data_IF_341318446461
#
_entry.id   IF_341318446461
#
_cell.length_a   1.000
_cell.length_b   1.000
_cell.length_c   1.000
_cell.angle_alpha   90.00
_cell.angle_beta   90.00
_cell.angle_gamma   90.00
#
_symmetry.space_group_name_H-M   'P 1'
#
loop_
_entity.id
_entity.type
_entity.pdbx_description
1 polymer ?
#
# COMPACT_ATOMS: atom_id res chain seq x y z
N UNK A 1 0.12 -10.86 9.29
CA UNK A 1 0.66 -9.85 10.40
C UNK A 1 2.10 -10.54 10.11
N UNK A 2 2.79 -9.60 10.62
CA UNK A 2 4.70 -9.27 10.68
C UNK A 2 4.55 -8.71 11.94
N UNK A 3 5.13 -8.93 13.07
CA UNK A 3 5.13 -8.26 13.88
C UNK A 3 4.28 -7.85 14.92
N UNK A 4 2.83 -7.80 14.31
CA UNK A 4 1.70 -7.20 15.01
C UNK A 4 1.22 -6.00 13.74
N UNK A 5 2.03 -5.85 12.77
CA UNK A 5 1.60 -5.20 11.05
C UNK A 5 0.96 -5.92 10.49
N UNK A 6 -0.33 -5.83 9.74
CA UNK A 6 -1.16 -6.14 8.89
C UNK A 6 -0.25 -6.60 7.20
N UNK A 7 -0.25 -7.46 6.46
CA UNK A 7 0.45 -7.64 5.56
C UNK A 7 -0.59 -8.01 4.75
N UNK A 8 -0.76 -7.93 3.51
CA UNK A 8 -2.14 -7.48 2.29
C UNK A 8 -1.43 -8.40 1.44
N UNK A 9 -2.49 -9.55 0.82
CA UNK A 9 -2.39 -9.75 -0.74
C UNK A 9 -2.60 -9.02 -1.47
N UNK A 10 -2.14 -8.91 -2.60
CA UNK A 10 -2.94 -8.04 -4.04
C UNK A 10 -4.45 -8.35 -3.85
N UNK A 11 -5.45 -9.04 -3.78
CA UNK A 11 -6.29 -8.98 -3.64
C UNK A 11 -7.49 -8.30 -2.06
N UNK A 12 -6.74 -8.13 -1.13
CA UNK A 12 -6.98 -7.43 0.16
C UNK A 12 -6.50 -5.79 0.03
N UNK A 13 -5.43 -5.73 -0.50
CA UNK A 13 -4.29 -4.54 -1.41
C UNK A 13 -5.63 -3.84 -1.37
N UNK A 14 -6.43 -4.45 -2.37
CA UNK A 14 -7.58 -3.57 -3.40
C UNK A 14 -8.84 -3.30 -2.59
N UNK A 15 -9.48 -4.24 -1.81
CA UNK A 15 -10.19 -4.04 -0.79
C UNK A 15 -10.01 -2.74 0.29
N UNK A 16 -8.74 -3.07 0.66
CA UNK A 16 -8.44 -1.59 1.43
C UNK A 16 -8.50 -0.40 0.93
N UNK A 17 -8.05 -0.32 -0.20
CA UNK A 17 -8.02 1.11 -1.35
C UNK A 17 -9.82 1.46 -1.67
N UNK A 18 -10.44 0.10 -1.68
CA UNK A 18 -11.94 0.53 -1.77
C UNK A 18 -12.58 1.03 -0.26
N UNK A 19 -12.03 0.63 0.94
CA UNK A 19 -12.72 0.84 2.32
C UNK A 19 -11.87 2.78 2.12
N UNK A 20 -10.65 2.68 2.04
CA UNK A 20 -10.22 4.00 2.25
C UNK A 20 -10.53 5.30 1.68
N UNK A 21 -11.25 4.79 -0.15
CA UNK A 21 -11.83 5.89 -0.62
C UNK A 21 -13.38 6.06 0.10
N UNK A 22 -13.98 5.12 1.01
CA UNK A 22 -15.31 5.45 1.16
C UNK A 22 -14.89 5.71 3.10
N UNK A 23 -13.82 6.31 2.95
CA UNK A 23 -13.74 6.71 4.29
C UNK A 23 -12.38 8.00 4.76
N UNK A 24 -12.07 8.78 3.52
CA UNK A 24 -11.62 10.06 3.41
C UNK A 24 -10.27 9.23 4.04
N UNK A 25 -9.63 7.97 3.87
CA UNK A 25 -8.28 7.74 4.23
C UNK A 25 -7.33 7.95 3.28
N UNK A 26 -5.93 8.16 3.52
CA UNK A 26 -5.21 8.53 2.54
C UNK A 26 -4.14 7.48 2.46
N UNK A 27 -2.92 7.33 1.29
CA UNK A 27 -2.39 6.37 1.36
C UNK A 27 -1.08 7.23 1.35
N UNK A 28 -0.17 6.89 2.40
CA UNK A 28 1.01 7.69 2.71
C UNK A 28 2.45 7.21 1.58
N UNK A 29 2.21 5.42 2.07
CA UNK A 29 3.40 4.93 1.06
C UNK A 29 2.59 3.43 1.13
N UNK A 30 3.74 2.61 0.84
CA UNK A 30 3.20 0.96 0.13
C UNK A 30 4.46 0.60 -0.03
N UNK A 31 4.86 -0.98 0.63
CA UNK A 31 6.10 -1.06 1.03
C UNK A 31 5.45 -2.83 0.49
N UNK A 32 5.94 -3.65 -0.57
CA UNK A 32 6.36 -4.82 -0.89
C UNK A 32 7.24 -5.94 -0.56
N UNK A 33 7.09 -6.91 0.34
CA UNK A 33 8.10 -7.94 0.43
C UNK A 33 7.40 -9.35 0.49
N UNK A 34 8.41 -10.10 0.35
CA UNK A 34 8.54 -11.34 0.14
C UNK A 34 9.05 -12.10 1.67
N UNK A 35 8.16 -13.14 2.01
CA UNK A 35 8.69 -14.00 3.16
C UNK A 35 9.52 -15.03 2.76
N UNK A 36 10.60 -15.39 3.10
CA UNK A 36 11.93 -16.06 3.08
C UNK A 36 12.10 -16.52 4.37
N UNK A 37 11.74 -17.72 4.82
CA UNK A 37 11.37 -18.74 6.10
C UNK A 37 10.86 -17.58 7.40
N UNK A 38 11.78 -16.91 8.26
CA UNK A 38 11.89 -16.08 9.51
C UNK A 38 12.47 -14.75 8.61
N UNK A 39 12.64 -14.57 7.26
CA UNK A 39 12.54 -12.81 7.09
C UNK A 39 11.97 -12.54 6.07
N UNK A 40 11.53 -11.17 5.98
CA UNK A 40 11.24 -10.07 5.59
C UNK A 40 12.23 -9.48 4.53
N UNK A 41 11.73 -9.82 3.02
CA UNK A 41 12.74 -9.48 2.23
C UNK A 41 11.80 -8.35 1.59
N UNK A 42 12.51 -6.89 1.47
CA UNK A 42 11.91 -6.13 0.54
C UNK A 42 11.74 -6.21 -0.90
N UNK A 43 10.69 -6.32 -1.56
CA UNK A 43 10.39 -5.77 -3.37
C UNK A 43 10.82 -4.28 -3.39
N UNK A 44 11.96 -3.90 -3.93
CA UNK A 44 12.16 -2.99 -4.47
C UNK A 44 11.65 -2.16 -5.28
N UNK A 45 11.08 -3.22 -6.30
CA UNK A 45 10.22 -2.75 -7.41
C UNK A 45 8.75 -2.21 -6.37
N UNK A 46 8.20 -2.75 -5.61
CA UNK A 46 7.07 -2.53 -4.90
C UNK A 46 7.17 -1.27 -3.82
N UNK A 47 7.99 -0.51 -3.67
CA UNK A 47 8.11 0.89 -2.73
C UNK A 47 7.45 2.20 -2.97
N UNK A 48 6.89 3.02 -2.37
CA UNK A 48 6.37 3.98 -3.25
C UNK A 48 5.74 4.91 -1.95
N UNK A 49 6.02 6.10 -2.21
CA UNK A 49 5.72 7.09 -1.16
C UNK A 49 5.39 8.04 -1.53
N UNK A 50 4.34 8.69 -0.56
CA UNK A 50 3.67 10.38 -1.33
C UNK A 50 3.90 11.22 -0.06
N UNK A 51 4.88 10.96 0.74
CA UNK A 51 5.01 12.29 1.74
C UNK A 51 5.03 13.60 1.14
N UNK A 52 5.85 13.33 0.06
CA UNK A 52 6.29 15.09 -0.24
C UNK A 52 4.66 15.75 -0.57
N UNK A 53 3.89 15.23 -0.71
CA UNK A 53 2.52 15.98 -1.41
C UNK A 53 1.41 15.39 -1.05
N UNK A 54 1.27 15.31 0.97
CA UNK A 54 0.70 15.25 1.48
C UNK A 54 -0.59 16.55 1.85
N UNK A 55 0.25 17.94 1.35
CA UNK A 55 -0.34 19.07 1.74
C UNK A 55 -0.91 19.35 0.18
N UNK A 56 -0.87 18.91 -0.76
CA UNK A 56 -1.12 19.24 -2.03
C UNK A 56 -3.22 19.01 -2.26
N UNK A 57 -3.45 19.73 -2.90
CA UNK A 57 -4.99 19.86 -3.03
C UNK A 57 -5.35 18.15 -4.04
N UNK A 58 -6.36 17.66 -3.01
CA UNK A 58 -6.80 16.60 -3.60
C UNK A 58 -6.18 15.33 -3.57
N UNK A 59 -4.88 15.45 -2.57
CA UNK A 59 -4.08 14.26 -2.12
C UNK A 59 -4.61 12.83 -1.45
N UNK A 60 -5.64 12.99 -1.01
CA UNK A 60 -6.61 11.92 -0.70
C UNK A 60 -6.68 11.01 -2.04
N UNK A 61 -7.30 11.80 -2.90
CA UNK A 61 -8.28 10.45 -4.16
C UNK A 61 -6.80 10.00 -4.85
N UNK A 62 -5.75 11.08 -5.33
CA UNK A 62 -4.76 10.83 -5.85
C UNK A 62 -3.97 9.68 -5.64
N UNK A 63 -3.82 10.15 -4.01
CA UNK A 63 -3.00 8.67 -3.33
C UNK A 63 -3.60 7.80 -3.71
N UNK A 64 -4.87 7.15 -3.65
CA UNK A 64 -5.55 6.21 -3.63
C UNK A 64 -5.36 5.61 -5.09
N UNK A 65 -5.91 6.17 -5.98
CA UNK A 65 -6.04 6.00 -7.28
C UNK A 65 -4.86 5.45 -7.94
N UNK A 66 -3.55 6.08 -7.60
CA UNK A 66 -1.77 5.72 -7.63
C UNK A 66 -1.84 4.44 -6.79
N UNK A 67 -2.27 4.37 -5.95
CA UNK A 67 -2.18 3.43 -4.88
C UNK A 67 -2.77 1.81 -5.88
N UNK A 68 -3.82 2.12 -6.22
CA UNK A 68 -4.77 1.02 -7.13
C UNK A 68 -4.38 0.36 -8.44
N UNK A 69 -3.26 1.75 -9.04
CA UNK A 69 -2.87 1.19 -10.39
C UNK A 69 -1.47 0.63 -10.06
N UNK A 70 -0.79 0.60 -9.13
CA UNK A 70 0.61 0.08 -8.30
C UNK A 70 -0.11 -0.95 -8.04
N UNK A 71 -0.69 -1.35 -7.07
CA UNK A 71 -1.58 -2.75 -7.06
C UNK A 71 -1.49 -3.59 -7.87
N UNK A 72 -2.07 -2.80 -9.10
CA UNK A 72 -2.75 -3.79 -10.11
C UNK A 72 -1.51 -4.09 -11.23
N UNK A 73 -0.38 -3.45 -11.14
CA UNK A 73 0.97 -3.91 -11.71
C UNK A 73 1.92 -4.75 -10.97
N UNK A 74 1.41 -5.50 -9.73
CA UNK A 74 2.19 -6.46 -9.03
C UNK A 74 2.26 -7.73 -9.37
N UNK A 75 2.66 -8.70 -10.74
CA UNK A 75 2.59 -9.48 -11.40
C UNK A 75 3.17 -11.15 -10.08
N UNK A 76 3.69 -10.45 -9.29
CA UNK A 76 3.93 -11.76 -8.36
C UNK A 76 3.06 -12.06 -7.12
N UNK A 77 2.41 -12.77 -7.13
CA UNK A 77 1.20 -13.33 -6.00
C UNK A 77 1.68 -13.79 -4.90
N UNK A 78 3.19 -14.13 -4.88
CA UNK A 78 3.88 -14.41 -3.35
C UNK A 78 4.07 -12.98 -2.73
N UNK A 79 4.14 -11.74 -3.22
CA UNK A 79 4.29 -9.99 -2.71
C UNK A 79 3.28 -10.30 -1.72
N UNK A 80 3.30 -9.61 -0.47
CA UNK A 80 2.74 -9.29 0.31
C UNK A 80 3.19 -8.02 0.90
N UNK A 81 2.11 -6.86 0.58
CA UNK A 81 2.06 -5.54 0.95
C UNK A 81 1.64 -4.80 2.24
N UNK A 82 2.41 -3.47 2.72
CA UNK A 82 2.25 -2.70 3.93
C UNK A 82 1.71 -1.48 3.70
N UNK A 83 1.20 -1.35 4.02
CA UNK A 83 -0.10 0.13 4.17
C UNK A 83 0.25 1.34 5.05
N UNK A 84 1.68 2.04 4.84
CA UNK A 84 0.92 3.59 5.91
C UNK A 84 0.16 4.02 5.67
N UNK A 85 -1.07 4.40 6.19
CA UNK A 85 -2.22 5.03 5.93
C UNK A 85 -2.37 6.07 7.12
N UNK A 86 -3.43 7.23 6.70
CA UNK A 86 -2.98 9.02 7.18
C UNK A 86 -4.59 9.14 7.05
N UNK A 87 -5.04 9.37 8.14
CA UNK A 87 -6.51 10.32 8.10
C UNK A 87 -5.77 11.76 8.05
N UNK A 88 -6.67 12.61 7.19
CA UNK A 88 -6.49 13.74 7.07
C UNK A 88 -7.82 14.57 7.82
#
# INVERSE_FOLDING_TARGET
MWEGIPLFDVSDAIRLIEYCEGNDIAVLGIEGFRIAGDKRVPDMDCIVGFSASINEDGFVGKSLEVSKRIIKEVDDLETLLEFLLVKI
#
